data_IF_723090444916
#
_entry.id   IF_723090444916
#
_cell.length_a   1.000
_cell.length_b   1.000
_cell.length_c   1.000
_cell.angle_alpha   90.00
_cell.angle_beta   90.00
_cell.angle_gamma   90.00
#
_symmetry.space_group_name_H-M   'P 1'
#
loop_
_entity.id
_entity.type
_entity.pdbx_description
1 polymer ?
#
# COMPACT_ATOMS: atom_id res chain seq x y z
N UNK A 1 6.65 5.84 14.36
CA UNK A 1 6.80 6.16 12.49
C UNK A 1 8.41 5.67 12.47
N UNK A 2 8.43 4.80 11.68
CA UNK A 2 9.85 4.14 11.48
C UNK A 2 10.16 5.23 10.35
N UNK A 3 11.46 5.13 9.87
CA UNK A 3 12.09 6.69 8.94
C UNK A 3 12.15 6.12 7.83
N UNK A 4 11.93 4.26 7.77
CA UNK A 4 11.81 3.31 6.26
C UNK A 4 10.40 2.81 5.69
N UNK A 5 9.64 3.61 5.52
CA UNK A 5 8.64 3.63 4.78
C UNK A 5 8.26 1.68 4.11
N UNK A 6 10.04 1.29 3.84
CA UNK A 6 9.65 0.05 3.02
C UNK A 6 9.19 -1.21 4.43
N UNK A 7 9.86 -0.76 5.46
CA UNK A 7 10.05 -1.80 7.00
C UNK A 7 8.79 -1.84 7.07
N UNK A 8 8.19 -0.65 7.17
CA UNK A 8 7.04 -0.50 7.67
C UNK A 8 5.75 -0.99 6.95
N UNK A 9 5.66 -1.23 5.39
CA UNK A 9 4.45 -1.75 4.36
C UNK A 9 4.90 -3.72 4.42
N UNK A 10 6.10 -3.86 4.62
CA UNK A 10 6.92 -5.15 5.05
C UNK A 10 6.04 -5.97 6.27
N UNK A 11 5.96 -5.10 6.91
CA UNK A 11 5.46 -5.71 8.20
C UNK A 11 3.64 -5.51 8.03
N UNK A 12 3.55 -4.61 7.05
CA UNK A 12 1.72 -4.51 7.24
C UNK A 12 1.47 -5.81 6.14
N UNK A 13 2.11 -6.58 5.54
CA UNK A 13 1.99 -7.39 4.26
C UNK A 13 2.25 -8.51 4.73
N UNK A 14 2.75 -8.67 5.91
CA UNK A 14 2.95 -9.63 6.79
C UNK A 14 2.29 -10.26 7.33
N UNK A 15 1.27 -9.15 7.78
CA UNK A 15 0.15 -9.52 9.17
C UNK A 15 -0.77 -10.02 8.49
N UNK A 16 -1.11 -9.49 7.59
CA UNK A 16 -2.79 -9.58 6.43
C UNK A 16 -2.29 -9.00 5.35
N UNK A 17 -1.89 -9.84 4.11
CA UNK A 17 -1.18 -9.82 2.49
C UNK A 17 -2.90 -9.56 1.79
N UNK A 18 -4.17 -9.90 2.44
CA UNK A 18 -4.21 -9.85 1.21
C UNK A 18 -5.84 -8.11 1.74
N UNK A 19 -5.59 -8.07 3.04
CA UNK A 19 -5.85 -6.36 3.32
C UNK A 19 -4.61 -5.24 2.98
N UNK A 20 -3.69 -6.15 2.75
CA UNK A 20 -2.47 -4.97 2.51
C UNK A 20 -2.93 -4.67 0.86
N UNK A 21 -2.95 -5.40 -0.06
CA UNK A 21 -3.16 -5.33 -1.19
C UNK A 21 -4.88 -4.80 -1.35
N UNK A 22 -5.67 -5.15 -0.63
CA UNK A 22 -6.94 -4.29 -0.32
C UNK A 22 -6.57 -2.41 -0.62
N UNK A 23 -5.89 -2.13 0.66
CA UNK A 23 -5.95 -0.92 1.09
C UNK A 23 -4.84 -0.43 0.05
N UNK A 24 -3.84 -0.97 -0.43
CA UNK A 24 -2.93 -0.24 -1.74
C UNK A 24 -3.76 -0.06 -2.87
N UNK A 25 -4.56 -0.95 -3.42
CA UNK A 25 -5.25 -0.78 -4.32
C UNK A 25 -6.09 0.41 -4.27
N UNK A 26 -7.22 0.52 -3.13
CA UNK A 26 -7.58 1.21 -2.71
C UNK A 26 -7.14 2.99 -2.66
N UNK A 27 -5.69 2.75 -2.11
CA UNK A 27 -5.28 4.35 -2.23
C UNK A 27 -4.54 4.58 -3.52
N UNK A 28 -3.87 3.88 -4.45
CA UNK A 28 -4.08 4.14 -5.69
C UNK A 28 -5.09 4.83 -6.46
N UNK A 29 -5.96 4.08 -6.07
CA UNK A 29 -7.86 4.53 -6.73
C UNK A 29 -8.02 5.68 -6.39
N UNK A 30 -7.61 5.92 -4.79
CA UNK A 30 -8.20 7.24 -4.30
C UNK A 30 -7.47 9.19 -4.73
N UNK A 31 -6.06 8.17 -5.15
CA UNK A 31 -4.97 9.34 -5.01
C UNK A 31 -4.76 9.63 -6.77
N UNK A 32 -4.69 8.38 -7.62
CA UNK A 32 -4.88 8.90 -8.73
C UNK A 32 -5.92 8.85 -9.92
N UNK A 33 -7.12 8.11 -9.33
CA UNK A 33 -8.68 7.95 -9.85
C UNK A 33 -8.33 6.25 -10.42
N UNK A 34 -9.83 6.01 -10.61
CA UNK A 34 -9.54 4.54 -10.63
C UNK A 34 -8.81 4.04 -11.81
N UNK A 35 -9.28 4.56 -13.52
CA UNK A 35 -8.64 4.56 -14.46
C UNK A 35 -7.25 4.27 -14.52
N UNK A 36 -6.42 5.48 -14.50
CA UNK A 36 -5.31 5.87 -14.01
C UNK A 36 -4.51 4.78 -12.78
N UNK A 37 -5.05 4.29 -11.78
CA UNK A 37 -4.86 3.21 -10.78
C UNK A 37 -4.78 2.09 -11.38
N UNK A 38 -5.73 1.32 -12.65
CA UNK A 38 -5.74 -0.14 -13.01
C UNK A 38 -4.45 0.56 -14.28
N UNK A 39 -4.41 1.20 -14.90
CA UNK A 39 -3.29 1.41 -15.78
C UNK A 39 -2.02 1.14 -15.17
N UNK A 40 -1.70 1.52 -14.30
CA UNK A 40 -0.51 1.69 -13.07
C UNK A 40 -0.19 0.29 -12.55
N UNK A 41 -1.22 -0.09 -12.29
CA UNK A 41 -0.66 -1.53 -11.58
C UNK A 41 -0.65 -2.33 -12.69
N UNK A 42 -1.78 -2.25 -14.25
CA UNK A 42 -0.92 -3.33 -15.21
C UNK A 42 0.20 -2.70 -15.79
N UNK A 43 0.97 -1.82 -15.54
CA UNK A 43 2.44 -1.30 -15.72
C UNK A 43 3.76 -1.74 -14.73
N UNK A 44 2.98 -1.82 -13.44
CA UNK A 44 3.57 -2.63 -12.35
C UNK A 44 3.87 -4.15 -12.70
N UNK A 45 3.43 -4.99 -13.20
CA UNK A 45 3.01 -6.35 -13.51
C UNK A 45 1.79 -7.09 -12.99
N UNK A 46 1.10 -6.04 -12.77
CA UNK A 46 -0.07 -6.28 -12.41
C UNK A 46 -0.45 -6.86 -11.05
N UNK A 47 -1.78 -7.33 -10.60
CA UNK A 47 -1.80 -7.62 -8.99
C UNK A 47 -0.39 -8.18 -8.07
N UNK A 48 -0.12 -8.79 -8.92
CA UNK A 48 0.85 -9.65 -8.44
C UNK A 48 2.00 -8.92 -7.93
N UNK A 49 2.63 -7.69 -8.73
CA UNK A 49 3.85 -7.19 -7.99
C UNK A 49 3.18 -6.04 -6.96
N UNK A 50 1.85 -5.90 -6.21
CA UNK A 50 1.02 -5.53 -5.15
C UNK A 50 0.95 -6.55 -3.78
N UNK A 51 2.05 -8.27 -4.26
CA UNK A 51 2.16 -8.71 -2.92
C UNK A 51 3.38 -8.88 -2.53
N UNK A 52 4.11 -8.00 -3.03
CA UNK A 52 5.73 -8.09 -3.12
C UNK A 52 6.08 -6.28 -2.14
N UNK A 53 6.01 -5.93 -1.27
CA UNK A 53 5.92 -4.68 -1.13
C UNK A 53 7.36 -3.49 -1.49
N UNK A 54 8.82 -4.59 -1.49
CA UNK A 54 9.54 -4.10 -1.99
C UNK A 54 9.22 -4.09 -3.64
N UNK A 55 8.70 -5.37 -4.38
CA UNK A 55 9.00 -4.78 -6.08
C UNK A 55 7.72 -3.49 -5.97
N UNK A 56 7.14 -3.84 -5.35
CA UNK A 56 5.68 -2.84 -5.37
C UNK A 56 6.33 -1.04 -5.55
N UNK A 57 6.96 -0.72 -4.40
CA UNK A 57 7.46 0.27 -3.85
C UNK A 57 9.07 0.73 -4.84
N UNK A 58 9.89 -0.50 -5.29
CA UNK A 58 10.77 0.23 -5.93
C UNK A 58 10.20 0.19 -7.94
N UNK A 59 8.97 -0.41 -8.15
CA UNK A 59 8.42 0.25 -9.33
C UNK A 59 7.54 1.01 -9.38
N UNK A 60 6.68 1.68 -7.97
CA UNK A 60 6.24 2.79 -8.02
C UNK A 60 7.14 3.93 -8.23
N UNK A 61 8.32 4.44 -7.18
CA UNK A 61 9.17 5.14 -7.10
C UNK A 61 9.44 4.94 -8.84
N UNK A 62 10.14 3.95 -9.53
CA UNK A 62 10.55 4.07 -11.23
C UNK A 62 9.35 5.05 -11.61
N UNK A 63 8.14 4.75 -11.85
CA UNK A 63 7.39 5.35 -12.80
C UNK A 63 6.51 6.91 -12.33
N UNK A 64 6.62 6.99 -10.72
CA UNK A 64 6.13 8.34 -10.28
C UNK A 64 7.44 9.27 -10.14
N UNK A 65 8.97 8.94 -9.77
CA UNK A 65 9.56 9.56 -9.17
C UNK A 65 9.14 10.33 -7.57
N UNK A 66 9.58 11.43 -7.23
CA UNK A 66 8.93 11.98 -6.04
C UNK A 66 7.36 11.54 -5.79
N UNK A 67 6.88 11.44 -6.60
CA UNK A 67 5.03 11.52 -6.41
C UNK A 67 5.03 10.32 -5.81
N UNK A 68 5.91 9.37 -6.08
CA UNK A 68 5.86 7.58 -5.03
C UNK A 68 5.50 7.72 -3.93
N UNK A 69 6.17 8.51 -3.00
CA UNK A 69 6.64 8.86 -1.85
C UNK A 69 5.50 8.95 -0.87
N UNK A 70 5.10 10.49 -2.17
CA UNK A 70 3.61 10.60 -1.24
C UNK A 70 2.20 9.78 -1.14
N UNK A 71 1.99 9.42 -2.35
CA UNK A 71 1.38 8.49 -2.51
C UNK A 71 1.32 7.10 -1.39
N UNK A 72 2.33 6.56 -1.60
CA UNK A 72 2.88 5.61 -0.27
C UNK A 72 2.82 6.27 1.33
N UNK A 73 2.86 7.64 1.68
CA UNK A 73 2.81 7.63 2.49
C UNK A 73 1.20 7.76 2.88
N UNK A 74 0.44 8.21 2.19
CA UNK A 74 -1.30 8.09 2.00
C UNK A 74 -1.28 6.84 2.43
N UNK A 75 -1.24 5.81 1.80
CA UNK A 75 -1.18 4.16 1.99
C UNK A 75 -0.93 3.51 3.04
N UNK A 76 0.15 3.92 3.73
CA UNK A 76 0.46 3.99 4.72
C UNK A 76 -0.59 4.12 6.05
N UNK A 77 -0.70 5.52 5.88
CA UNK A 77 -1.73 6.07 6.64
C UNK A 77 -3.36 5.37 6.61
N UNK A 78 -3.47 4.95 5.72
CA UNK A 78 -4.77 4.19 5.42
C UNK A 78 -4.48 2.73 6.10
N UNK A 79 -3.37 2.11 6.29
CA UNK A 79 -2.94 0.91 6.70
C UNK A 79 -3.35 0.94 8.27
N UNK A 80 -2.53 1.75 8.49
CA UNK A 80 -2.64 1.96 10.03
C UNK A 80 -3.89 2.39 10.74
N UNK A 81 -4.72 3.16 10.00
CA UNK A 81 -6.28 3.39 10.68
C UNK A 81 -6.95 1.71 10.31
N UNK A 82 -6.51 1.38 9.47
CA UNK A 82 -7.14 -0.17 9.65
C UNK A 82 -6.82 -1.03 10.53
N UNK A 83 -5.56 -1.19 10.69
CA UNK A 83 -4.93 -2.24 11.19
C UNK A 83 -5.25 -2.16 12.92
N UNK A 84 -5.16 -0.26 13.49
CA UNK A 84 -5.71 -0.26 14.63
C UNK A 84 -7.12 -0.67 15.10
N UNK A 85 -7.81 -0.10 13.95
CA UNK A 85 -9.13 -0.94 14.23
C UNK A 85 -9.61 -2.41 14.83
N UNK A 86 -8.95 -3.23 13.93
CA UNK A 86 -8.79 -4.18 13.98
C UNK A 86 -8.22 -5.16 15.54
N UNK A 87 -7.14 -3.83 15.95
CA UNK A 87 -6.49 -4.44 17.29
C UNK A 87 -7.51 -3.90 18.11
N UNK A 88 -8.27 -2.78 18.00
CA UNK A 88 -9.32 -2.55 19.11
C UNK A 88 -10.14 -3.61 19.25
N UNK A 89 -10.50 -3.65 18.13
CA UNK A 89 -11.86 -5.04 17.91
C UNK A 89 -11.55 -6.15 18.95
N UNK A 90 -10.46 -6.99 18.42
CA UNK A 90 -9.77 -8.22 19.07
C UNK A 90 -9.73 -7.89 20.59
N UNK A 91 -9.09 -6.88 21.15
CA UNK A 91 -8.98 -6.69 22.48
C UNK A 91 -9.86 -6.70 23.38
N UNK A 92 -11.51 -6.13 22.57
CA UNK A 92 -12.80 -5.65 23.01
C UNK A 92 -13.93 -6.58 23.25
N UNK A 93 -13.15 -7.77 22.47
CA UNK A 93 -14.12 -9.26 22.81
C UNK A 93 -13.36 -10.13 23.46
#
# INVERSE_FOLDING_TARGET
MSQNILEDLEMYANRDRQLFVKVVKRGLNETLGSAAAETLIYYLGGDEALHNPRVMVDKLRAVLGIGADAILRYIMREMEKKFEKYALWLNSS
#
